data_IF_975340210829
#
_entry.id   IF_975340210829
#
_cell.length_a   1.000
_cell.length_b   1.000
_cell.length_c   1.000
_cell.angle_alpha   90.00
_cell.angle_beta   90.00
_cell.angle_gamma   90.00
#
_symmetry.space_group_name_H-M   'P 1'
#
loop_
_entity.id
_entity.type
_entity.pdbx_description
1 polymer ?
#
# COMPACT_ATOMS: atom_id res chain seq x y z
N UNK A 1 -16.22 12.60 -15.19
CA UNK A 1 -15.94 11.31 -14.56
C UNK A 1 -16.93 10.63 -13.99
N UNK A 2 -16.77 9.26 -13.73
CA UNK A 2 -17.58 8.80 -12.53
C UNK A 2 -17.19 9.27 -10.98
N UNK A 3 -18.36 9.73 -10.35
CA UNK A 3 -18.50 10.07 -9.16
C UNK A 3 -18.50 9.00 -7.95
N UNK A 4 -17.23 8.79 -7.57
CA UNK A 4 -17.51 7.56 -6.22
C UNK A 4 -17.37 8.06 -4.93
N UNK A 5 -18.29 7.95 -4.23
CA UNK A 5 -18.25 8.08 -3.00
C UNK A 5 -18.05 7.54 -2.05
N UNK A 6 -16.49 7.64 -1.48
CA UNK A 6 -16.02 6.99 -0.33
C UNK A 6 -15.58 7.76 0.81
N UNK A 7 -17.02 8.49 0.85
CA UNK A 7 -17.10 9.41 2.55
C UNK A 7 -16.83 8.04 3.59
N UNK A 8 -16.04 8.26 4.60
CA UNK A 8 -16.23 7.09 5.65
C UNK A 8 -15.62 6.17 5.41
N UNK A 9 -15.13 6.27 4.42
CA UNK A 9 -14.05 4.60 4.22
C UNK A 9 -12.62 5.17 4.50
N UNK A 10 -12.00 3.97 5.04
CA UNK A 10 -10.24 4.32 5.46
C UNK A 10 -9.53 3.27 4.30
N UNK A 11 -8.51 3.68 3.94
CA UNK A 11 -7.88 2.76 2.64
C UNK A 11 -6.34 2.72 3.24
N UNK A 12 -5.78 1.54 3.00
CA UNK A 12 -4.63 1.44 3.16
C UNK A 12 -4.03 1.24 1.40
N UNK A 13 -2.75 1.94 1.24
CA UNK A 13 -2.39 1.94 -0.13
C UNK A 13 -0.81 1.87 -0.15
N UNK A 14 -0.32 0.13 -0.66
CA UNK A 14 1.15 0.15 -0.56
C UNK A 14 1.73 0.64 -2.00
N UNK A 15 2.82 0.98 -1.66
CA UNK A 15 3.70 1.52 -2.57
C UNK A 15 2.66 3.05 -2.92
N UNK A 16 2.03 3.80 -1.95
CA UNK A 16 1.40 4.91 -2.30
C UNK A 16 1.72 6.14 -2.42
N UNK A 17 3.12 6.47 -2.14
CA UNK A 17 3.83 8.00 -2.22
C UNK A 17 4.49 8.09 -3.74
N UNK A 18 4.19 7.09 -4.82
CA UNK A 18 4.69 7.26 -6.17
C UNK A 18 4.00 6.69 -7.24
N UNK A 19 4.10 7.13 -8.36
CA UNK A 19 3.52 6.30 -9.77
C UNK A 19 2.17 5.90 -9.41
N UNK A 20 1.46 4.73 -9.74
CA UNK A 20 -0.13 4.52 -9.76
C UNK A 20 -0.08 4.48 -8.18
N UNK A 21 0.68 4.28 -7.12
CA UNK A 21 -0.41 4.28 -6.00
C UNK A 21 -0.75 5.28 -5.43
N UNK A 22 0.42 6.70 -5.71
CA UNK A 22 0.21 7.86 -5.52
C UNK A 22 -1.16 8.29 -6.38
N UNK A 23 -1.43 8.01 -7.73
CA UNK A 23 -2.43 8.31 -8.27
C UNK A 23 -3.78 7.62 -7.12
N UNK A 24 -3.62 6.39 -7.34
CA UNK A 24 -4.68 5.60 -6.29
C UNK A 24 -4.92 6.70 -5.18
N UNK A 25 -4.24 6.83 -4.19
CA UNK A 25 -4.16 7.67 -3.23
C UNK A 25 -4.92 9.37 -3.21
N UNK A 26 -4.51 10.00 -4.10
CA UNK A 26 -5.04 11.45 -4.75
C UNK A 26 -6.42 10.93 -4.88
N UNK A 27 -6.78 9.97 -5.96
CA UNK A 27 -8.26 9.78 -5.91
C UNK A 27 -9.12 9.48 -5.11
N UNK A 28 -8.63 8.85 -4.05
CA UNK A 28 -9.41 7.92 -3.12
C UNK A 28 -10.06 9.10 -1.70
N UNK A 29 -8.56 10.65 -1.55
CA UNK A 29 -9.00 10.91 -1.09
C UNK A 29 -9.75 12.38 -1.32
N UNK A 30 -10.08 12.73 -2.76
CA UNK A 30 -11.09 13.20 -3.78
C UNK A 30 -12.09 12.42 -3.80
N UNK A 31 -12.40 11.08 -3.42
CA UNK A 31 -13.31 10.69 -3.12
C UNK A 31 -13.80 10.68 -1.83
N UNK A 32 -13.48 11.53 -0.89
CA UNK A 32 -13.82 11.46 0.65
C UNK A 32 -12.94 10.17 1.63
N UNK A 33 -12.38 9.33 0.94
CA UNK A 33 -11.71 8.67 2.09
C UNK A 33 -10.58 9.06 2.69
N UNK A 34 -10.33 7.99 3.73
CA UNK A 34 -9.03 8.42 5.06
C UNK A 34 -8.00 7.58 3.92
N UNK A 35 -6.85 8.06 4.26
CA UNK A 35 -5.75 6.98 3.64
C UNK A 35 -4.59 6.91 4.36
N UNK A 36 -4.26 5.58 4.83
CA UNK A 36 -2.81 5.89 4.91
C UNK A 36 -1.92 4.97 4.00
N UNK A 37 -0.72 6.14 3.45
CA UNK A 37 0.28 5.54 2.54
C UNK A 37 1.04 4.37 3.43
N UNK A 38 1.42 3.37 2.41
CA UNK A 38 2.37 2.65 3.16
C UNK A 38 3.67 2.27 2.59
N UNK A 39 4.57 2.78 2.24
CA UNK A 39 5.69 2.80 1.74
C UNK A 39 7.28 2.52 2.37
N UNK A 40 8.36 2.18 1.38
CA UNK A 40 9.79 2.45 2.31
C UNK A 40 10.65 3.48 2.23
N UNK A 41 9.86 4.44 1.22
CA UNK A 41 10.71 5.75 0.78
C UNK A 41 10.37 6.68 1.59
N UNK A 42 11.16 7.24 2.72
CA UNK A 42 10.88 8.51 3.75
C UNK A 42 10.50 9.90 2.63
N UNK A 43 11.56 9.79 1.89
CA UNK A 43 11.60 10.91 0.66
C UNK A 43 10.10 11.25 0.00
N UNK A 44 9.84 10.20 -0.72
CA UNK A 44 8.64 9.81 -1.47
C UNK A 44 7.44 10.67 -0.81
N UNK A 45 7.48 9.65 0.13
CA UNK A 45 6.48 9.34 1.31
C UNK A 45 6.24 10.99 1.96
N UNK A 46 7.14 12.49 2.21
CA UNK A 46 7.37 13.18 2.61
C UNK A 46 6.85 14.21 1.54
N UNK A 47 7.33 14.15 0.40
CA UNK A 47 6.82 14.71 -1.19
C UNK A 47 5.23 14.57 -1.37
N UNK A 48 4.88 13.42 -1.03
CA UNK A 48 3.63 13.03 -1.17
C UNK A 48 2.73 13.92 -0.28
N UNK A 49 2.76 13.40 1.04
CA UNK A 49 1.80 14.09 1.85
C UNK A 49 2.44 15.41 1.78
N UNK A 50 3.19 16.79 1.08
CA UNK A 50 3.35 18.08 1.14
C UNK A 50 2.72 17.98 -0.18
N UNK A 51 2.59 17.83 -1.12
CA UNK A 51 1.56 17.70 -2.31
C UNK A 51 -0.18 17.55 -2.76
N UNK A 52 -0.44 16.57 -1.53
CA UNK A 52 -1.80 15.95 -1.12
C UNK A 52 -2.34 17.27 -0.27
N UNK A 53 -1.79 17.46 0.67
CA UNK A 53 -2.25 18.20 1.59
C UNK A 53 -3.06 18.08 2.56
N UNK A 54 -3.27 17.32 2.82
CA UNK A 54 -4.70 16.86 2.87
C UNK A 54 -4.44 15.78 4.61
N UNK A 55 -5.34 16.80 5.44
CA UNK A 55 -4.99 15.85 6.80
C UNK A 55 -6.22 14.51 6.97
N UNK A 56 -6.68 13.86 6.07
CA UNK A 56 -6.96 12.52 5.73
C UNK A 56 -5.72 11.56 5.36
N UNK A 57 -4.91 12.29 4.55
CA UNK A 57 -3.75 11.28 5.01
C UNK A 57 -2.76 11.20 5.58
N UNK A 58 -2.62 10.06 5.70
CA UNK A 58 -1.61 9.82 6.89
C UNK A 58 -0.26 8.89 6.19
N UNK A 59 0.66 7.97 6.84
CA UNK A 59 1.38 6.94 6.60
C UNK A 59 2.26 6.50 7.15
N UNK A 60 2.55 4.99 7.21
CA UNK A 60 3.51 4.33 7.80
C UNK A 60 4.37 3.83 7.20
N UNK A 61 5.96 3.75 7.87
CA UNK A 61 6.70 3.01 6.76
C UNK A 61 7.05 1.51 7.08
N UNK A 62 6.32 0.88 5.69
CA UNK A 62 6.09 -0.64 6.02
C UNK A 62 7.33 -1.11 4.93
N UNK A 63 7.99 -2.41 4.62
CA UNK A 63 8.28 -3.19 4.39
C UNK A 63 7.38 -4.27 4.19
N UNK A 64 6.83 -4.48 3.05
CA UNK A 64 5.66 -5.35 2.43
C UNK A 64 6.51 -6.66 2.16
N UNK A 65 7.44 -7.19 1.90
CA UNK A 65 8.23 -8.09 1.88
C UNK A 65 8.66 -8.85 3.42
N UNK A 66 8.13 -8.09 4.57
CA UNK A 66 8.03 -8.45 5.76
C UNK A 66 6.91 -8.65 6.49
N UNK A 67 6.69 -9.88 6.95
CA UNK A 67 5.36 -10.00 7.31
C UNK A 67 5.03 -9.37 8.76
N UNK A 68 6.17 -9.56 9.71
CA UNK A 68 6.40 -9.12 10.65
C UNK A 68 6.00 -7.31 10.84
N UNK A 69 6.86 -6.45 9.40
CA UNK A 69 5.78 -4.98 9.45
C UNK A 69 4.67 -4.95 9.29
N UNK A 70 3.99 -6.01 8.21
CA UNK A 70 3.29 -5.45 8.15
C UNK A 70 2.01 -5.47 9.12
N UNK A 71 2.00 -7.39 10.05
CA UNK A 71 1.17 -7.37 10.66
C UNK A 71 1.29 -6.59 11.94
N UNK A 72 2.19 -6.16 12.50
CA UNK A 72 2.22 -5.20 13.24
C UNK A 72 1.44 -3.68 13.10
N UNK A 73 1.91 -3.32 11.61
CA UNK A 73 0.83 -1.57 11.10
C UNK A 73 -0.15 -1.97 11.02
N UNK A 74 -0.72 -3.10 10.32
CA UNK A 74 -2.18 -3.44 10.58
C UNK A 74 -2.57 -3.42 11.89
N UNK A 75 -2.42 -3.83 12.89
CA UNK A 75 -2.77 -3.89 14.38
C UNK A 75 -3.14 -2.54 14.42
N UNK A 76 -1.71 -1.77 14.62
CA UNK A 76 -1.88 -0.30 14.68
C UNK A 76 -2.73 0.61 13.64
N UNK A 77 -2.75 0.19 12.93
CA UNK A 77 -4.02 0.97 11.87
C UNK A 77 -5.39 0.37 12.43
N UNK A 78 -5.72 -1.03 12.57
CA UNK A 78 -7.28 -0.89 13.20
C UNK A 78 -7.44 -1.07 14.76
N UNK A 79 -6.32 -0.34 15.39
CA UNK A 79 -6.56 -0.15 17.12
C UNK A 79 -7.65 1.28 16.86
N UNK A 80 -7.86 1.66 15.91
CA UNK A 80 -8.18 3.53 15.77
C UNK A 80 -9.43 2.87 15.22
N UNK A 81 -9.34 2.94 14.19
CA UNK A 81 -10.12 2.40 12.88
C UNK A 81 -10.33 1.59 12.12
N UNK A 82 -11.50 0.66 11.70
CA UNK A 82 -11.44 -0.05 10.80
C UNK A 82 -10.86 0.60 9.48
N UNK A 83 -10.05 -1.10 8.80
CA UNK A 83 -9.88 -0.55 6.95
C UNK A 83 -10.86 -1.45 6.21
N UNK A 84 -11.55 -0.31 5.09
CA UNK A 84 -12.84 -1.15 4.32
C UNK A 84 -11.51 -1.59 3.01
N UNK A 85 -10.95 -0.85 3.01
CA UNK A 85 -10.15 -0.87 1.58
C UNK A 85 -8.75 -1.33 2.04
N UNK A 86 -8.35 -2.34 0.86
CA UNK A 86 -6.43 -2.19 0.90
C UNK A 86 -6.23 -2.43 -0.43
N UNK A 87 -4.69 -2.24 -0.91
CA UNK A 87 -4.87 -1.87 -2.20
C UNK A 87 -3.37 -2.61 -2.21
N UNK A 88 -3.48 -3.30 -3.14
CA UNK A 88 -1.88 -3.74 -3.25
C UNK A 88 -1.05 -3.48 -4.55
N UNK A 89 -0.22 -2.50 -4.14
CA UNK A 89 -0.50 -1.73 -5.89
C UNK A 89 1.42 -2.23 -5.29
N UNK A 90 2.30 -2.19 -4.33
CA UNK A 90 3.87 -2.12 -3.64
C UNK A 90 4.41 -2.76 -5.24
N UNK A 91 5.12 -2.44 -5.61
CA UNK A 91 6.12 -3.74 -6.86
C UNK A 91 6.97 -3.39 -7.52
N UNK A 92 7.60 -4.23 -8.34
CA UNK A 92 8.64 -3.30 -9.16
C UNK A 92 8.92 -4.15 -10.44
N UNK A 93 9.81 -3.32 -11.74
CA UNK A 93 9.92 -4.69 -12.64
C UNK A 93 10.92 -5.54 -12.84
N UNK A 94 11.81 -5.32 -12.10
CA UNK A 94 12.88 -5.92 -12.20
C UNK A 94 14.27 -5.30 -13.11
N UNK A 95 15.41 -6.27 -13.29
CA UNK A 95 16.36 -5.87 -14.67
C UNK A 95 15.60 -6.46 -16.00
N UNK A 96 15.78 -5.47 -16.81
CA UNK A 96 14.93 -5.87 -18.24
C UNK A 96 16.23 -6.34 -19.20
N UNK A 97 16.36 -8.04 -19.14
CA UNK A 97 17.45 -8.69 -19.58
C UNK A 97 16.80 -9.98 -20.58
N UNK A 98 17.25 -10.60 -21.19
CA UNK A 98 17.21 -11.64 -21.90
C UNK A 98 16.61 -12.70 -20.60
N UNK A 99 15.79 -13.70 -20.43
CA UNK A 99 15.18 -14.78 -19.67
C UNK A 99 16.14 -15.68 -19.28
N UNK A 100 17.11 -16.36 -20.30
CA UNK A 100 18.75 -16.95 -19.81
C UNK A 100 19.59 -16.44 -19.21
N UNK A 101 20.03 -15.26 -19.00
CA UNK A 101 20.67 -14.35 -18.13
C UNK A 101 20.22 -13.60 -17.38
N UNK A 102 19.00 -13.72 -17.21
CA UNK A 102 18.32 -12.74 -15.72
C UNK A 102 18.52 -13.70 -14.39
N UNK A 103 19.21 -12.56 -13.25
CA UNK A 103 19.92 -13.46 -12.11
C UNK A 103 19.04 -13.78 -11.40
N UNK A 104 18.70 -14.58 -10.82
CA UNK A 104 18.16 -15.40 -9.87
C UNK A 104 17.53 -14.79 -8.69
N UNK A 105 18.84 -14.03 -8.11
CA UNK A 105 18.51 -13.12 -7.18
C UNK A 105 17.34 -12.44 -7.28
N UNK A 106 17.62 -11.23 -8.23
CA UNK A 106 16.58 -10.35 -8.74
C UNK A 106 15.19 -10.61 -8.93
N UNK A 107 14.99 -12.11 -9.94
CA UNK A 107 14.09 -12.65 -10.15
C UNK A 107 13.20 -12.96 -8.53
N UNK A 108 13.85 -13.34 -7.40
CA UNK A 108 13.63 -13.45 -6.36
C UNK A 108 13.40 -12.57 -5.67
N UNK A 109 13.52 -11.66 -6.26
CA UNK A 109 13.27 -10.03 -5.20
C UNK A 109 11.82 -9.28 -5.59
N UNK A 110 12.10 -9.66 -7.28
CA UNK A 110 10.95 -9.52 -7.90
C UNK A 110 9.64 -9.77 -7.36
N UNK A 111 9.84 -11.77 -7.13
CA UNK A 111 8.44 -12.54 -6.59
C UNK A 111 8.65 -11.80 -5.46
N UNK A 112 9.14 -12.17 -4.62
CA UNK A 112 9.30 -11.40 -3.10
C UNK A 112 7.77 -10.29 -2.73
N UNK A 113 8.39 -9.51 -4.27
CA UNK A 113 7.73 -7.94 -3.91
C UNK A 113 6.31 -7.87 -4.33
N UNK A 114 6.13 -8.49 -5.97
CA UNK A 114 4.93 -8.61 -6.22
C UNK A 114 4.42 -9.53 -6.30
N UNK A 115 4.20 -10.66 -5.36
CA UNK A 115 3.68 -11.91 -5.56
C UNK A 115 3.13 -12.42 -3.85
N UNK A 116 4.53 -12.64 -3.43
CA UNK A 116 4.36 -12.55 -1.79
C UNK A 116 4.02 -11.87 -1.22
N UNK A 117 4.46 -10.48 -1.47
CA UNK A 117 3.84 -9.27 -0.26
C UNK A 117 2.23 -9.32 -0.74
N UNK A 118 1.84 -9.70 -1.66
CA UNK A 118 0.20 -9.71 -1.72
C UNK A 118 -0.62 -10.49 -1.03
N UNK A 119 0.36 -11.69 -0.87
CA UNK A 119 -0.26 -12.73 0.27
C UNK A 119 -0.48 -12.66 1.63
N UNK A 120 0.78 -11.88 1.97
CA UNK A 120 1.01 -11.27 3.02
C UNK A 120 0.29 -10.60 3.70
N UNK A 121 0.06 -9.35 3.03
CA UNK A 121 -1.04 -8.52 3.25
C UNK A 121 -1.89 -8.72 3.12
N UNK A 122 -2.66 -10.02 2.41
CA UNK A 122 -3.83 -10.13 2.28
C UNK A 122 -4.23 -11.29 3.38
N UNK A 123 -3.14 -12.15 3.99
CA UNK A 123 -3.99 -12.71 5.25
C UNK A 123 -3.49 -12.35 6.37
N UNK A 124 -2.60 -11.06 6.66
CA UNK A 124 -2.52 -10.38 7.60
C UNK A 124 -3.98 -9.18 7.65
N UNK A 125 -4.02 -9.10 6.98
CA UNK A 125 -5.60 -7.97 6.79
C UNK A 125 -7.00 -8.54 7.01
N UNK A 126 -7.27 -9.69 6.35
CA UNK A 126 -8.48 -10.65 5.87
C UNK A 126 -9.42 -10.85 7.16
N UNK A 127 -8.57 -11.12 8.49
CA UNK A 127 -9.33 -11.40 9.73
C UNK A 127 -9.90 -10.01 10.35
N UNK A 128 -9.29 -8.98 9.82
CA UNK A 128 -9.63 -7.18 10.38
C UNK A 128 -10.62 -7.48 9.70
N UNK A 129 -11.15 -7.53 8.54
CA UNK A 129 -12.10 -7.15 7.48
C UNK A 129 -13.43 -8.08 7.65
N UNK A 130 -12.92 -9.15 7.87
CA UNK A 130 -14.19 -10.22 8.34
C UNK A 130 -15.06 -9.89 9.34
N UNK A 131 -14.31 -9.67 10.90
CA UNK A 131 -14.76 -9.13 11.93
C UNK A 131 -15.32 -8.03 12.34
N UNK A 132 -15.10 -7.30 11.22
CA UNK A 132 -15.76 -5.53 10.93
C UNK A 132 -17.27 -5.43 10.06
N UNK A 133 -17.47 -6.95 9.48
CA UNK A 133 -18.13 -6.53 8.08
C UNK A 133 -19.45 -7.05 8.38
#
# INVERSE_FOLDING_TARGET
MNDYNLKGRRAIVTGGAQGFGYAITKRFLESGAEVIIWDIDQKAIDEALKELSSEKCSHQIVDVTNFDDITKNIELSTKEKNIDIFVNNAGMAGKNTQVWNYPNDEWLKVMNLDLNSVFYCCKAIAPHMIKNN
#
